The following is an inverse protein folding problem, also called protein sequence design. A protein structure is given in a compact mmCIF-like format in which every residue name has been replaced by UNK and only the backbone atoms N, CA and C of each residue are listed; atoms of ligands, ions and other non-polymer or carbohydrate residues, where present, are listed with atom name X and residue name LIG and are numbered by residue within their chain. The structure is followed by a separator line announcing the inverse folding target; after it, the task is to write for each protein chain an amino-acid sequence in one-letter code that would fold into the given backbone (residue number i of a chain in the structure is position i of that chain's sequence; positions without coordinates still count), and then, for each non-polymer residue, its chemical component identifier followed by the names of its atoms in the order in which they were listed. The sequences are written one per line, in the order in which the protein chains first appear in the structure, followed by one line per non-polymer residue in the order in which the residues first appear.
data_IF_746233774174
#
_entry.id   IF_746233774174
#
_cell.length_a   1.000
_cell.length_b   1.000
_cell.length_c   1.000
_cell.angle_alpha   90.00
_cell.angle_beta   90.00
_cell.angle_gamma   90.00
#
_symmetry.space_group_name_H-M   'P 1'
#
loop_
_entity.id
_entity.type
_entity.pdbx_description
1 polymer ?
#
# COMPACT_ATOMS: atom_id res chain seq x y z
N UNK A 1 -8.66 -14.35 -1.13
CA UNK A 1 -9.86 -15.22 -0.65
C UNK A 1 -9.38 -16.58 -0.75
N UNK A 2 -9.89 -17.56 0.23
CA UNK A 2 -9.21 -18.52 1.24
C UNK A 2 -10.69 -19.73 0.75
N UNK A 3 -10.07 -20.96 0.34
CA UNK A 3 -11.12 -21.81 0.88
C UNK A 3 -12.58 -21.57 -0.33
N UNK A 4 -13.23 -22.21 0.21
CA UNK A 4 -14.63 -21.74 0.09
C UNK A 4 -15.27 -20.65 -0.65
N UNK A 5 -14.60 -19.46 0.18
CA UNK A 5 -14.91 -18.15 -0.53
C UNK A 5 -14.50 -18.27 -2.28
N UNK A 6 -12.57 -18.57 -2.40
CA UNK A 6 -12.60 -18.60 -3.77
C UNK A 6 -13.78 -19.54 -4.76
N UNK A 7 -14.18 -21.20 -4.24
CA UNK A 7 -14.94 -21.46 -4.82
C UNK A 7 -16.39 -20.87 -5.50
N UNK A 8 -16.94 -19.51 -4.20
CA UNK A 8 -18.38 -19.30 -4.24
C UNK A 8 -18.17 -17.93 -4.99
N UNK A 9 -17.35 -17.04 -3.82
CA UNK A 9 -17.96 -15.65 -4.51
C UNK A 9 -16.65 -15.27 -5.28
N UNK A 10 -14.92 -16.02 -4.94
CA UNK A 10 -14.34 -15.84 -6.46
C UNK A 10 -14.69 -16.06 -8.28
N UNK A 11 -15.17 -16.84 -8.38
CA UNK A 11 -15.50 -17.81 -9.17
C UNK A 11 -16.67 -16.14 -10.12
N UNK A 12 -17.43 -15.99 -9.46
CA UNK A 12 -18.87 -15.06 -9.41
C UNK A 12 -18.50 -14.07 -9.65
N UNK A 13 -17.07 -13.52 -9.21
CA UNK A 13 -16.43 -11.95 -9.16
C UNK A 13 -15.53 -12.32 -11.04
N UNK A 14 -15.29 -13.10 -10.81
CA UNK A 14 -14.32 -13.44 -12.13
C UNK A 14 -15.44 -13.72 -13.47
N UNK A 15 -16.65 -14.06 -13.45
CA UNK A 15 -17.37 -13.98 -14.48
C UNK A 15 -18.25 -12.38 -14.36
N UNK A 16 -18.20 -11.99 -13.67
CA UNK A 16 -18.42 -10.40 -13.91
C UNK A 16 -17.96 -9.76 -14.41
N UNK A 17 -16.51 -9.73 -14.20
CA UNK A 17 -15.34 -9.28 -14.81
C UNK A 17 -15.35 -9.24 -15.75
N UNK A 18 -15.24 -10.68 -16.45
CA UNK A 18 -15.52 -11.18 -17.57
C UNK A 18 -16.27 -10.97 -18.94
N UNK A 19 -18.05 -10.62 -18.30
CA UNK A 19 -18.45 -10.05 -18.50
C UNK A 19 -18.39 -8.43 -18.75
N UNK A 20 -17.40 -7.67 -18.42
CA UNK A 20 -17.30 -6.38 -18.28
C UNK A 20 -18.13 -5.84 -17.28
N UNK A 21 -18.33 -6.40 -16.27
CA UNK A 21 -19.33 -5.69 -15.41
C UNK A 21 -17.97 -5.48 -13.95
N UNK A 22 -18.39 -4.53 -13.29
CA UNK A 22 -17.73 -4.71 -11.69
C UNK A 22 -18.79 -4.66 -11.05
N UNK A 23 -18.67 -5.96 -10.31
CA UNK A 23 -19.50 -6.33 -9.02
C UNK A 23 -18.80 -5.56 -7.68
N UNK A 24 -19.77 -5.37 -6.94
CA UNK A 24 -19.52 -4.54 -5.69
C UNK A 24 -19.80 -5.41 -4.41
N UNK A 25 -18.63 -5.62 -3.69
CA UNK A 25 -18.07 -6.59 -2.84
C UNK A 25 -18.42 -5.56 -1.50
N UNK A 26 -19.03 -6.30 -0.88
CA UNK A 26 -18.94 -6.01 0.76
C UNK A 26 -18.17 -7.01 1.64
N UNK A 27 -17.16 -6.91 2.13
CA UNK A 27 -16.48 -7.78 3.31
C UNK A 27 -16.41 -7.31 4.33
N UNK A 28 -16.60 -7.62 4.93
CA UNK A 28 -16.85 -7.52 7.04
C UNK A 28 -15.92 -8.32 7.11
N UNK A 29 -14.71 -8.22 8.63
CA UNK A 29 -13.95 -8.99 9.02
C UNK A 29 -12.66 -9.36 8.31
N UNK A 30 -12.46 -8.45 6.95
CA UNK A 30 -11.38 -9.03 6.21
C UNK A 30 -10.43 -8.76 7.25
N UNK A 31 -8.97 -9.67 6.80
CA UNK A 31 -7.43 -8.91 7.17
C UNK A 31 -6.84 -8.37 6.19
N UNK A 32 -6.06 -7.18 6.87
CA UNK A 32 -5.50 -6.25 6.39
C UNK A 32 -3.86 -7.42 6.31
N UNK A 33 -3.24 -6.87 4.68
CA UNK A 33 -2.17 -7.24 4.49
C UNK A 33 -1.06 -5.90 3.88
N UNK A 34 0.24 -5.87 4.19
CA UNK A 34 0.48 -4.82 3.28
C UNK A 34 1.75 -5.43 2.50
N UNK A 35 1.61 -6.94 2.39
CA UNK A 35 2.28 -7.54 1.17
C UNK A 35 2.45 -6.91 -0.18
N UNK A 36 2.68 -6.11 -0.98
CA UNK A 36 2.61 -5.87 -2.67
C UNK A 36 1.33 -4.61 -2.65
N UNK A 37 1.66 -3.42 -1.61
CA UNK A 37 0.99 -2.60 -1.54
C UNK A 37 -0.25 -2.59 -0.47
N UNK A 38 -1.03 -2.70 -0.40
CA UNK A 38 -2.45 -3.04 0.57
C UNK A 38 -3.57 -4.17 -0.21
N UNK A 39 -3.26 -4.85 0.43
CA UNK A 39 -4.19 -5.92 0.27
C UNK A 39 -5.12 -6.61 0.94
N UNK A 40 -6.40 -6.74 0.71
CA UNK A 40 -7.33 -7.79 1.89
C UNK A 40 -7.45 -9.03 1.85
N UNK A 41 -7.56 -9.91 2.26
CA UNK A 41 -8.04 -11.33 3.00
C UNK A 41 -9.29 -11.47 3.61
N UNK A 42 -9.43 -12.68 3.42
CA UNK A 42 -10.78 -13.43 4.23
C UNK A 42 -10.07 -13.99 5.02
N UNK A 43 -10.43 -13.95 5.92
CA UNK A 43 -10.83 -14.97 7.42
C UNK A 43 -11.75 -15.72 7.67
N UNK A 44 -11.59 -16.92 8.43
CA UNK A 44 -12.49 -17.99 8.76
C UNK A 44 -13.48 -17.25 9.49
N UNK A 45 -13.57 -16.12 9.74
CA UNK A 45 -14.86 -15.18 10.15
C UNK A 45 -15.39 -14.15 9.80
N UNK A 46 -14.39 -14.05 8.31
CA UNK A 46 -15.24 -13.22 7.39
C UNK A 46 -16.60 -13.34 6.78
N UNK A 47 -17.44 -12.11 6.39
CA UNK A 47 -18.45 -12.83 5.86
C UNK A 47 -18.34 -12.06 4.68
N UNK A 48 -18.46 -12.46 3.33
CA UNK A 48 -18.32 -11.64 1.78
C UNK A 48 -20.15 -11.70 1.15
N UNK A 49 -20.49 -10.25 0.62
CA UNK A 49 -21.39 -10.28 -0.06
C UNK A 49 -21.46 -9.97 -1.29
N UNK A 50 -21.90 -10.25 -2.35
CA UNK A 50 -21.41 -9.72 -3.61
C UNK A 50 -22.76 -8.67 -4.30
N UNK A 51 -22.83 -7.76 -4.49
CA UNK A 51 -23.71 -6.96 -5.19
C UNK A 51 -24.84 -6.84 -3.97
N UNK A 52 -24.57 -6.02 -2.53
CA UNK A 52 -25.12 -6.11 -1.03
C UNK A 52 -26.79 -5.22 -1.79
N UNK A 53 -27.48 -5.35 -1.51
CA UNK A 53 -28.73 -3.92 -1.46
C UNK A 53 -28.56 -2.61 -0.77
N UNK A 54 -29.19 -1.96 -0.75
CA UNK A 54 -29.39 -0.69 -0.13
C UNK A 54 -28.79 0.76 -0.75
N UNK A 55 -29.15 1.67 -0.12
CA UNK A 55 -28.74 3.06 -0.82
C UNK A 55 -26.95 3.16 -1.65
N UNK A 56 -26.61 2.75 -0.33
CA UNK A 56 -24.71 2.99 -0.42
C UNK A 56 -24.56 2.22 -1.63
N UNK A 57 -24.88 1.20 -1.51
CA UNK A 57 -24.94 0.18 -3.03
C UNK A 57 -25.00 0.58 -4.29
N UNK A 58 -26.43 1.08 -4.02
CA UNK A 58 -27.08 1.66 -5.27
C UNK A 58 -25.63 2.61 -5.95
N UNK A 59 -25.93 3.61 -5.07
CA UNK A 59 -24.70 5.05 -5.35
C UNK A 59 -23.30 4.76 -6.02
N UNK A 60 -22.87 3.62 -5.20
CA UNK A 60 -21.37 2.80 -5.61
C UNK A 60 -21.62 2.38 -6.90
N UNK A 61 -22.62 1.57 -7.29
CA UNK A 61 -22.82 0.63 -8.49
C UNK A 61 -22.86 1.82 -9.74
N UNK A 62 -23.72 3.04 -9.35
CA UNK A 62 -23.81 4.22 -10.44
C UNK A 62 -22.49 5.28 -10.50
N UNK A 63 -21.41 5.08 -9.56
CA UNK A 63 -20.41 5.43 -9.64
C UNK A 63 -19.54 5.05 -10.47
N UNK A 64 -19.48 3.17 -10.21
CA UNK A 64 -18.18 2.50 -10.63
C UNK A 64 -19.09 2.86 -12.44
N UNK A 65 -20.53 2.67 -12.87
CA UNK A 65 -20.93 3.01 -14.38
C UNK A 65 -20.43 3.96 -14.60
N UNK A 66 -20.42 5.56 -14.28
CA UNK A 66 -20.17 6.66 -14.68
C UNK A 66 -18.27 6.84 -14.49
N UNK A 67 -17.23 5.63 -14.14
CA UNK A 67 -16.48 6.14 -13.83
C UNK A 67 -15.44 4.23 -14.14
N UNK A 68 -16.41 4.00 -15.86
CA UNK A 68 -15.50 2.69 -16.35
C UNK A 68 -14.56 2.50 -16.46
N UNK A 69 -13.91 3.82 -17.60
CA UNK A 69 -13.03 4.00 -18.18
C UNK A 69 -11.79 4.19 -16.92
N UNK A 70 -12.15 5.10 -15.90
CA UNK A 70 -11.12 4.85 -14.76
C UNK A 70 -10.52 3.68 -14.10
N UNK A 71 -11.43 2.52 -13.91
CA UNK A 71 -11.55 1.87 -13.14
C UNK A 71 -10.22 0.90 -14.45
N UNK A 72 -11.00 0.66 -15.44
CA UNK A 72 -10.24 0.06 -16.24
C UNK A 72 -8.60 0.32 -16.49
N UNK A 73 -8.34 1.86 -16.73
CA UNK A 73 -6.80 2.18 -16.75
C UNK A 73 -6.52 2.04 -15.71
N UNK A 74 -6.99 1.84 -14.27
CA UNK A 74 -6.17 1.83 -13.32
C UNK A 74 -5.87 0.27 -13.25
N UNK A 75 -7.24 -0.36 -13.51
CA UNK A 75 -6.47 -2.37 -13.53
C UNK A 75 -5.21 -2.30 -14.72
N UNK A 76 -5.33 -1.66 -15.86
CA UNK A 76 -4.37 -2.18 -16.94
C UNK A 76 -3.25 -1.58 -16.40
N UNK A 77 -3.09 -0.31 -15.79
CA UNK A 77 -1.82 0.40 -15.08
C UNK A 77 -1.26 -0.35 -14.11
N UNK A 78 -2.23 -1.49 -13.75
CA UNK A 78 -1.68 -2.24 -12.25
C UNK A 78 -1.78 -1.13 -10.69
N UNK A 79 -2.35 -0.14 -10.64
CA UNK A 79 -1.64 0.84 -9.88
C UNK A 79 -2.18 0.53 -8.01
N UNK A 80 -3.12 -0.63 -8.42
CA UNK A 80 -2.73 -1.69 -7.06
C UNK A 80 -1.80 -2.16 -6.53
N UNK A 81 -0.61 -2.60 -7.42
CA UNK A 81 0.32 -3.32 -6.47
C UNK A 81 1.47 -2.10 -6.29
N UNK A 82 0.99 -0.82 -6.38
CA UNK A 82 1.30 0.32 -5.22
C UNK A 82 0.47 0.85 -4.86
N UNK A 83 -0.68 0.23 -3.92
CA UNK A 83 -2.08 1.47 -3.42
C UNK A 83 -1.42 2.47 -2.50
N UNK A 84 -0.45 2.22 -2.14
CA UNK A 84 -0.05 2.82 -0.57
C UNK A 84 0.72 4.37 -1.55
N UNK A 85 1.31 4.49 -2.36
CA UNK A 85 1.65 5.16 -3.04
C UNK A 85 0.79 6.04 -3.74
N UNK A 86 -0.16 5.49 -4.35
CA UNK A 86 -0.83 6.43 -5.51
C UNK A 86 -2.74 6.39 -4.96
N UNK A 87 -3.20 5.16 -3.79
CA UNK A 87 -4.43 5.27 -3.28
C UNK A 87 -4.38 5.89 -1.99
N UNK A 88 -3.79 5.44 -0.98
CA UNK A 88 -3.42 6.40 0.20
C UNK A 88 -3.01 7.57 0.48
N UNK A 89 -2.69 8.14 -0.84
CA UNK A 89 -2.36 9.86 -0.93
C UNK A 89 -1.35 10.25 0.16
N UNK A 90 -0.38 9.59 -0.02
CA UNK A 90 0.87 9.77 1.19
C UNK A 90 0.90 11.48 2.02
N UNK A 91 1.04 12.43 0.99
CA UNK A 91 1.66 13.57 0.85
C UNK A 91 -0.01 14.37 2.38
N UNK A 92 -1.13 13.74 2.02
CA UNK A 92 -2.45 14.67 3.04
C UNK A 92 -2.25 13.45 4.38
N UNK A 93 -1.21 12.71 4.73
CA UNK A 93 -1.17 11.88 6.04
C UNK A 93 -0.65 12.54 7.02
N UNK A 94 -0.96 12.24 7.97
CA UNK A 94 -0.48 12.85 9.25
C UNK A 94 1.21 12.28 9.39
N UNK A 95 1.84 13.09 9.51
CA UNK A 95 3.37 13.00 9.91
C UNK A 95 3.32 12.66 11.42
N UNK A 96 4.82 11.87 11.44
CA UNK A 96 5.25 11.62 12.72
C UNK A 96 6.51 12.08 12.82
N UNK A 97 7.55 11.75 14.02
CA UNK A 97 8.72 12.19 14.03
C UNK A 97 9.63 10.15 14.63
N UNK A 98 10.57 10.06 14.38
CA UNK A 98 11.05 8.99 14.86
C UNK A 98 11.27 8.59 16.21
N UNK A 99 11.37 9.37 16.79
CA UNK A 99 11.48 9.59 18.24
C UNK A 99 9.51 8.88 19.01
N UNK A 100 9.04 9.24 18.06
CA UNK A 100 7.48 9.01 18.64
C UNK A 100 6.98 7.96 17.39
N UNK A 101 7.81 6.87 16.83
CA UNK A 101 7.51 5.89 15.93
C UNK A 101 6.38 5.04 16.07
N UNK A 102 7.47 4.18 17.54
CA UNK A 102 6.98 3.25 18.33
C UNK A 102 5.39 3.31 18.71
N UNK A 103 5.08 4.28 19.93
CA UNK A 103 4.19 4.64 19.86
C UNK A 103 2.88 4.71 19.04
N UNK A 104 3.28 5.44 17.27
CA UNK A 104 2.32 5.88 16.60
C UNK A 104 2.02 4.18 16.29
N UNK A 105 3.26 3.43 15.99
CA UNK A 105 2.85 1.97 15.47
C UNK A 105 1.64 0.76 16.74
N UNK A 106 1.60 1.42 17.81
CA UNK A 106 0.90 0.02 18.55
C UNK A 106 -0.57 0.81 18.07
N UNK A 107 -1.05 1.89 17.47
CA UNK A 107 -2.05 2.10 17.03
C UNK A 107 -2.19 2.29 15.71
N UNK A 108 -1.91 2.36 15.20
CA UNK A 108 -1.41 2.73 13.30
C UNK A 108 -0.57 1.67 13.00
N UNK A 109 -1.10 0.91 11.51
CA UNK A 109 -0.06 0.32 10.73
C UNK A 109 0.87 0.68 10.01
N UNK A 110 0.95 2.03 9.51
CA UNK A 110 1.68 2.58 8.62
C UNK A 110 1.46 4.11 9.42
N UNK A 111 2.76 4.60 10.13
CA UNK A 111 3.15 5.67 10.12
C UNK A 111 4.00 6.16 9.14
N UNK A 112 3.57 7.57 8.53
CA UNK A 112 4.22 8.48 8.02
C UNK A 112 5.45 9.24 8.11
N UNK A 113 6.89 9.18 8.03
CA UNK A 113 8.19 9.90 8.31
C UNK A 113 8.21 10.67 7.41
N UNK A 114 8.78 11.85 7.80
CA UNK A 114 10.09 12.90 6.82
C UNK A 114 11.18 12.77 6.68
N UNK A 115 11.54 12.15 6.01
CA UNK A 115 13.46 12.18 6.28
C UNK A 115 14.60 11.67 5.25
N UNK A 116 15.50 11.02 5.52
CA UNK A 116 16.45 10.68 4.59
C UNK A 116 16.78 9.43 4.80
N UNK A 117 17.34 8.70 3.79
CA UNK A 117 17.79 7.24 3.63
C UNK A 117 18.99 7.79 3.39
N UNK A 118 19.63 6.48 4.39
CA UNK A 118 21.22 6.55 3.74
C UNK A 118 21.61 4.51 4.27
N UNK A 119 22.15 4.72 2.99
CA UNK A 119 22.57 3.04 3.15
C UNK A 119 23.77 2.51 3.81
N UNK A 120 24.03 1.79 4.95
CA UNK A 120 25.50 1.39 5.95
C UNK A 120 26.10 0.81 5.12
N UNK A 121 25.87 -0.60 4.21
CA UNK A 121 26.41 -1.17 3.13
C UNK A 121 26.32 -1.05 1.39
N UNK A 122 27.15 -0.79 1.11
CA UNK A 122 26.89 -0.66 -0.44
C UNK A 122 27.85 -2.06 -1.28
N UNK A 123 28.11 -2.73 -0.52
CA UNK A 123 29.00 -4.13 -1.07
C UNK A 123 28.24 -5.36 -1.40
N UNK A 124 27.40 -5.37 -1.29
CA UNK A 124 26.51 -6.56 -1.25
C UNK A 124 25.85 -6.05 -2.93
N UNK A 125 25.19 -6.85 -3.80
CA UNK A 125 24.15 -6.39 -4.51
C UNK A 125 22.96 -5.45 -4.79
N UNK A 126 22.46 -5.98 -3.63
CA UNK A 126 21.39 -5.00 -3.10
C UNK A 126 19.69 -5.52 -3.74
N UNK A 127 20.04 -6.84 -4.78
CA UNK A 127 18.88 -7.58 -5.51
C UNK A 127 18.96 -8.93 -5.00
N UNK A 128 18.21 -9.66 -5.69
CA UNK A 128 18.09 -11.26 -6.10
C UNK A 128 17.17 -11.50 -6.90
N UNK A 129 17.32 -12.34 -7.36
CA UNK A 129 16.61 -13.48 -8.84
C UNK A 129 15.41 -14.20 -8.21
N UNK A 130 14.25 -13.65 -8.46
CA UNK A 130 12.69 -14.26 -7.66
C UNK A 130 11.86 -14.84 -8.98
N UNK A 131 11.01 -15.54 -7.99
CA UNK A 131 10.01 -15.56 -9.20
C UNK A 131 9.12 -14.52 -9.02
N UNK A 132 8.44 -14.33 -10.25
CA UNK A 132 7.67 -13.22 -10.95
C UNK A 132 5.78 -13.17 -10.01
N UNK A 133 5.60 -14.45 -9.89
CA UNK A 133 4.42 -14.52 -8.94
C UNK A 133 4.70 -14.61 -7.53
N UNK A 134 5.02 -15.69 -6.70
CA UNK A 134 5.30 -15.43 -5.44
C UNK A 134 7.31 -14.79 -4.60
N UNK A 135 7.40 -14.37 -5.62
CA UNK A 135 8.71 -13.21 -5.00
C UNK A 135 9.72 -14.42 -4.32
N UNK A 136 9.78 -15.25 -3.95
CA UNK A 136 10.78 -16.47 -3.55
C UNK A 136 11.67 -16.12 -4.52
N UNK A 137 12.93 -16.38 -3.72
CA UNK A 137 14.42 -16.67 -4.49
C UNK A 137 14.18 -17.39 -5.06
N UNK A 138 15.21 -17.47 -6.25
CA UNK A 138 15.10 -18.97 -7.40
C UNK A 138 16.50 -18.91 -7.91
N UNK A 139 17.20 -19.58 -8.15
CA UNK A 139 18.91 -19.73 -8.89
C UNK A 139 17.70 -19.69 -10.44
N UNK A 140 18.59 -18.90 -11.47
CA UNK A 140 18.75 -18.28 -12.90
C UNK A 140 19.20 -17.17 -13.19
N UNK A 141 19.23 -17.16 -14.16
CA UNK A 141 19.36 -15.58 -14.76
C UNK A 141 17.98 -14.98 -14.98
N UNK A 142 17.90 -13.55 -14.86
CA UNK A 142 16.71 -12.74 -15.23
C UNK A 142 15.68 -13.03 -16.58
N UNK A 143 14.58 -13.12 -16.61
CA UNK A 143 14.09 -12.96 -17.68
C UNK A 143 13.84 -14.61 -18.16
N UNK A 144 14.91 -16.27 -17.47
CA UNK A 144 14.41 -17.21 -17.69
C UNK A 144 12.90 -18.08 -17.27
N UNK A 145 12.51 -18.93 -18.28
CA UNK A 145 10.93 -19.28 -18.35
C UNK A 145 11.47 -20.67 -17.05
N UNK A 146 10.55 -20.80 -15.88
CA UNK A 146 11.09 -21.79 -15.15
C UNK A 146 9.49 -22.62 -14.35
N UNK A 147 9.39 -23.49 -13.78
CA UNK A 147 8.24 -23.94 -12.99
C UNK A 147 9.09 -23.72 -11.49
N UNK A 148 8.09 -22.69 -11.22
CA UNK A 148 8.53 -22.36 -9.71
C UNK A 148 8.13 -23.66 -8.73
N UNK A 149 9.05 -24.12 -8.09
CA UNK A 149 9.28 -24.68 -6.63
C UNK A 149 8.43 -24.80 -5.18
N UNK A 150 8.02 -23.44 -4.77
CA UNK A 150 7.49 -22.61 -4.05
C UNK A 150 6.27 -22.47 -4.53
N UNK A 151 5.74 -22.49 -5.75
CA UNK A 151 4.74 -21.73 -5.29
C UNK A 151 3.62 -22.51 -6.51
N UNK A 152 4.35 -23.77 -7.30
CA UNK A 152 3.78 -24.42 -8.26
C UNK A 152 3.51 -24.05 -9.65
N UNK A 153 3.64 -22.66 -9.37
CA UNK A 153 3.62 -22.27 -11.11
C UNK A 153 4.37 -22.80 -12.28
N UNK A 154 3.71 -23.28 -13.65
CA UNK A 154 4.35 -23.76 -14.31
C UNK A 154 4.82 -22.80 -15.26
N UNK A 155 4.18 -21.83 -15.63
CA UNK A 155 4.56 -20.61 -16.93
C UNK A 155 5.55 -19.39 -15.87
N UNK A 156 6.14 -19.56 -14.25
CA UNK A 156 7.15 -18.70 -14.17
C UNK A 156 8.34 -17.84 -14.91
N UNK A 157 8.34 -16.91 -14.59
CA UNK A 157 9.59 -16.16 -15.06
C UNK A 157 10.37 -15.28 -14.16
N UNK A 158 11.84 -15.79 -13.55
CA UNK A 158 13.00 -15.14 -13.33
C UNK A 158 12.93 -13.35 -13.72
N UNK A 159 13.01 -12.95 -12.26
CA UNK A 159 12.90 -11.67 -12.26
C UNK A 159 13.60 -10.98 -11.41
N UNK A 160 13.94 -9.55 -11.78
CA UNK A 160 14.83 -9.07 -10.10
C UNK A 160 14.26 -8.43 -9.98
N UNK A 161 14.37 -8.57 -8.39
CA UNK A 161 14.27 -7.78 -7.22
C UNK A 161 14.98 -7.85 -5.93
N UNK A 162 14.63 -6.02 -5.99
CA UNK A 162 15.73 -5.30 -4.59
C UNK A 162 15.14 -5.58 -3.72
N UNK A 163 16.17 -5.39 -2.33
CA UNK A 163 16.20 -5.92 -0.86
C UNK A 163 16.97 -4.99 -0.32
N UNK A 164 16.66 -3.93 -0.30
CA UNK A 164 17.74 -3.24 0.39
C UNK A 164 17.90 -2.83 1.89
N UNK A 165 18.98 -3.13 2.94
CA UNK A 165 18.73 -2.39 3.86
C UNK A 165 19.42 -0.79 4.22
N UNK A 166 18.58 -0.26 4.46
CA UNK A 166 18.66 1.54 4.41
C UNK A 166 18.70 1.53 6.21
N UNK A 167 18.97 2.80 6.65
CA UNK A 167 18.51 3.84 7.58
C UNK A 167 18.15 4.84 7.31
N UNK A 168 16.79 5.17 7.77
CA UNK A 168 16.06 6.55 7.35
C UNK A 168 16.45 6.91 8.99
N UNK A 169 16.63 8.36 8.45
CA UNK A 169 16.51 9.50 10.00
C UNK A 169 15.84 10.43 9.59
N UNK A 170 15.56 10.94 10.56
CA UNK A 170 14.49 13.03 10.37
C UNK A 170 15.27 13.69 11.05
N UNK A 171 16.43 13.46 12.05
CA UNK A 171 17.08 14.68 12.99
C UNK A 171 16.81 13.87 14.87
N UNK A 172 15.55 13.46 15.09
CA UNK A 172 15.27 13.03 15.81
C UNK A 172 15.68 11.58 16.30
N UNK A 173 15.67 11.01 15.17
CA UNK A 173 16.36 9.76 15.89
C UNK A 173 17.20 8.89 14.01
N UNK A 174 17.02 7.35 13.99
CA UNK A 174 17.30 7.01 12.96
C UNK A 174 16.97 5.69 13.42
N UNK A 175 16.58 4.48 12.50
CA UNK A 175 15.83 3.50 12.70
C UNK A 175 16.26 2.36 11.11
N UNK A 176 16.53 1.60 11.46
CA UNK A 176 16.72 0.59 10.34
C UNK A 176 15.76 -0.11 9.59
N UNK A 177 15.76 -0.07 8.15
CA UNK A 177 14.20 -0.57 7.40
C UNK A 177 15.03 -1.07 6.34
N UNK A 178 13.86 -2.05 5.57
CA UNK A 178 14.30 -2.81 4.42
C UNK A 178 13.48 -2.15 3.48
N UNK A 179 14.14 -1.64 2.18
CA UNK A 179 13.05 -1.11 0.91
C UNK A 179 13.03 -2.71 0.20
N UNK A 180 11.75 -2.25 -0.58
CA UNK A 180 11.67 -3.32 -1.90
C UNK A 180 11.57 -2.43 -2.76
N UNK A 181 11.54 -3.86 -4.05
CA UNK A 181 11.17 -3.28 -5.79
C UNK A 181 10.83 -1.83 -5.58
N UNK A 182 9.25 -2.05 -5.62
CA UNK A 182 8.76 -0.72 -6.12
C UNK A 182 9.50 0.66 -5.07
N UNK A 183 9.53 0.32 -3.24
CA UNK A 183 9.94 1.87 -3.19
C UNK A 183 11.36 2.06 -3.87
N UNK A 184 12.25 1.09 -4.21
CA UNK A 184 13.80 1.23 -4.58
C UNK A 184 13.51 2.30 -6.21
N UNK A 185 12.75 1.55 -6.93
CA UNK A 185 12.49 1.93 -8.31
C UNK A 185 11.93 3.31 -8.17
N UNK A 186 11.11 3.80 -7.05
CA UNK A 186 10.18 5.06 -7.22
C UNK A 186 11.67 5.96 -6.66
N UNK A 187 12.91 5.51 -5.46
CA UNK A 187 13.86 6.17 -5.21
C UNK A 187 14.72 6.40 -6.48
N UNK A 188 14.47 5.69 -7.02
CA UNK A 188 15.56 5.81 -8.61
C UNK A 188 14.76 7.03 -9.64
N UNK A 189 14.01 7.08 -9.85
CA UNK A 189 13.06 8.53 -9.92
C UNK A 189 13.11 9.43 -9.65
N UNK A 190 13.19 9.42 -8.17
CA UNK A 190 13.49 10.57 -7.57
C UNK A 190 14.56 11.14 -7.72
N UNK A 191 15.41 10.66 -7.90
CA UNK A 191 17.00 11.50 -8.03
C UNK A 191 17.57 10.82 -8.91
N UNK A 192 16.61 10.90 -10.00
CA UNK A 192 16.90 10.93 -11.00
C UNK A 192 17.97 10.00 -12.60
N UNK A 193 17.73 8.56 -12.00
CA UNK A 193 18.69 7.57 -11.95
C UNK A 193 17.87 6.44 -12.51
N UNK A 194 18.63 5.92 -13.66
CA UNK A 194 17.68 4.69 -14.37
C UNK A 194 17.88 3.69 -13.57
N UNK A 195 16.73 2.37 -12.97
CA UNK A 195 17.42 1.35 -12.89
C UNK A 195 17.56 0.63 -13.41
N UNK A 196 19.60 0.36 -13.60
CA UNK A 196 19.73 -0.53 -14.84
C UNK A 196 19.94 -2.14 -14.23
N UNK A 197 20.83 -2.76 -14.90
CA UNK A 197 20.78 -4.42 -14.64
C UNK A 197 21.86 -4.44 -13.28
N UNK A 198 22.93 -2.99 -13.52
CA UNK A 198 24.01 -2.52 -12.16
C UNK A 198 23.69 -1.54 -11.06
N UNK A 199 23.31 -2.36 -10.70
CA UNK A 199 23.02 -0.86 -9.76
C UNK A 199 24.08 -0.51 -8.77
N UNK A 200 24.44 0.83 -9.33
CA UNK A 200 25.52 1.57 -8.50
C UNK A 200 25.01 1.65 -6.86
N UNK A 201 24.96 1.05 -6.33
CA UNK A 201 24.63 1.34 -4.32
C UNK A 201 25.10 2.54 -4.16
N UNK A 202 26.73 2.54 -4.33
CA UNK A 202 27.21 3.83 -3.85
C UNK A 202 26.83 5.52 -4.48
N UNK A 203 26.75 5.36 -5.82
CA UNK A 203 26.35 6.31 -6.56
C UNK A 203 24.74 6.89 -6.18
N UNK A 204 23.84 5.70 -5.95
CA UNK A 204 22.58 5.65 -5.27
C UNK A 204 22.53 5.97 -3.92
N UNK A 205 23.37 5.79 -2.69
CA UNK A 205 23.47 5.98 -1.41
C UNK A 205 23.59 7.68 -1.78
N UNK A 206 24.75 7.83 -2.25
CA UNK A 206 25.29 9.86 -2.91
C UNK A 206 24.05 10.91 -3.05
N UNK A 207 23.41 9.95 -3.98
CA UNK A 207 22.22 10.93 -4.34
C UNK A 207 20.90 11.21 -3.48
N UNK A 208 20.44 9.77 -2.74
CA UNK A 208 19.36 9.84 -1.76
C UNK A 208 19.22 10.51 -0.82
N UNK A 209 20.68 10.67 -0.11
CA UNK A 209 20.97 11.23 1.09
C UNK A 209 21.08 12.84 0.50
N UNK A 210 20.85 13.32 -0.41
CA UNK A 210 20.38 14.73 -0.88
C UNK A 210 19.18 15.06 -0.61
N UNK A 211 18.07 14.24 -0.53
CA UNK A 211 16.83 14.45 -0.29
C UNK A 211 16.13 13.74 0.72
N UNK A 212 14.63 14.63 0.96
CA UNK A 212 14.18 14.34 2.30
C UNK A 212 12.59 13.50 1.49
N UNK A 213 12.30 12.67 1.83
CA UNK A 213 11.31 11.80 1.22
C UNK A 213 10.81 11.99 2.14
N UNK A 214 8.81 11.51 2.02
CA UNK A 214 8.17 11.12 3.18
C UNK A 214 7.60 9.84 2.78
N UNK A 215 7.65 8.80 4.15
CA UNK A 215 8.12 7.45 3.73
C UNK A 215 6.53 6.69 5.00
N UNK A 216 6.11 5.76 4.31
CA UNK A 216 5.12 5.24 4.87
C UNK A 216 6.10 3.96 5.38
N UNK A 217 5.93 4.05 6.98
CA UNK A 217 6.51 2.67 7.96
C UNK A 217 5.79 1.81 8.38
N UNK A 218 6.30 0.27 8.40
CA UNK A 218 5.47 -0.16 9.47
C UNK A 218 6.65 -1.23 10.24
N UNK A 219 6.01 -2.14 10.88
CA UNK A 219 7.17 -3.35 11.98
C UNK A 219 6.84 -4.39 10.83
N UNK A 220 8.28 -4.56 10.99
CA UNK A 220 8.39 -6.01 9.98
C UNK A 220 7.72 -7.08 10.70
N UNK A 221 6.51 -8.50 10.17
CA UNK A 221 6.03 -9.82 10.43
C UNK A 221 8.06 -10.38 11.13
N UNK A 222 7.80 -10.44 12.47
CA UNK A 222 9.15 -11.29 12.88
C UNK A 222 8.53 -12.77 12.46
N UNK A 223 9.30 -13.84 11.73
CA UNK A 223 8.84 -15.05 11.07
C UNK A 223 9.24 -15.73 12.74
N UNK A 224 8.62 -17.14 12.36
CA UNK A 224 8.80 -18.00 13.84
C UNK A 224 10.22 -18.43 13.66
N UNK A 225 10.77 -18.22 12.85
CA UNK A 225 12.55 -18.60 12.12
C UNK A 225 13.64 -17.71 13.41
N UNK A 226 12.50 -16.75 14.13
CA UNK A 226 14.25 -15.39 14.78
C UNK A 226 15.53 -14.82 14.02
N UNK A 227 15.24 -15.26 12.51
CA UNK A 227 15.85 -14.30 11.93
C UNK A 227 16.04 -12.68 11.70
N UNK A 228 17.46 -12.14 11.99
CA UNK A 228 17.86 -10.79 12.34
C UNK A 228 17.33 -10.01 11.28
N UNK A 229 16.45 -9.77 10.72
CA UNK A 229 15.86 -8.74 9.64
C UNK A 229 15.67 -7.01 10.28
N UNK A 230 16.01 -6.41 9.81
CA UNK A 230 15.55 -5.02 9.76
C UNK A 230 13.70 -4.87 11.23
N UNK A 231 13.96 -3.98 11.83
CA UNK A 231 12.74 -4.55 12.72
C UNK A 231 11.43 -3.60 12.03
N UNK A 232 11.51 -2.76 11.00
CA UNK A 232 10.46 -2.09 9.93
C UNK A 232 10.87 -2.23 8.18
N UNK A 233 10.14 -2.34 8.14
CA UNK A 233 9.67 -2.24 6.60
C UNK A 233 9.02 -0.91 5.95
N UNK A 234 9.47 -0.30 4.66
CA UNK A 234 9.08 0.58 3.75
C UNK A 234 7.63 -0.30 2.87
N UNK A 235 6.88 0.84 2.82
CA UNK A 235 5.91 0.91 2.11
C UNK A 235 5.38 1.56 1.13
N UNK A 236 5.72 2.50 1.64
CA UNK A 236 5.51 3.63 0.24
C UNK A 236 6.70 4.75 0.41
N UNK A 237 7.18 5.31 -0.37
CA UNK A 237 8.15 6.33 -0.66
C UNK A 237 7.48 7.54 -1.83
N UNK A 238 7.13 8.74 -0.92
CA UNK A 238 6.38 10.01 -1.83
C UNK A 238 8.02 11.35 -1.62
N UNK A 239 8.09 11.71 -2.91
CA UNK A 239 8.56 13.36 -2.96
C UNK A 239 7.36 13.83 -2.64
N UNK A 240 7.53 15.51 -1.98
CA UNK A 240 7.34 16.17 -1.54
C UNK A 240 7.65 17.46 -2.56
N UNK A 241 6.39 17.76 -3.51
CA UNK A 241 6.51 19.08 -4.34
C UNK A 241 7.31 20.32 -3.74
N UNK A 242 8.70 20.77 -3.57
CA UNK A 242 8.86 21.90 -3.17
C UNK A 242 7.75 23.21 -3.92
N UNK A 243 6.92 23.42 -2.94
CA UNK A 243 6.05 24.21 -3.39
C UNK A 243 6.48 25.50 -3.32
N UNK A 244 7.30 26.42 -4.95
CA UNK A 244 7.68 27.36 -5.55
C UNK A 244 6.69 28.97 -4.64
N UNK A 245 7.98 29.68 -3.88
CA UNK A 245 7.30 30.46 -2.92
C UNK A 245 6.05 31.04 -3.84
N UNK A 246 4.87 31.57 -3.55
CA UNK A 246 3.85 32.10 -4.34
C UNK A 246 4.85 33.57 -4.86
N UNK A 247 3.91 34.32 -6.23
CA UNK A 247 4.79 35.80 -5.95
C UNK A 247 3.77 36.31 -5.27
N UNK A 248 4.36 37.20 -4.80
CA UNK A 248 3.27 37.68 -3.86
C UNK A 248 2.28 39.22 -4.91
N UNK A 249 0.88 38.49 -4.86
CA UNK A 249 0.15 39.08 -5.77
C UNK A 249 -1.36 39.48 -4.96
N UNK A 250 -0.77 40.89 -3.86
CA UNK A 250 -1.43 41.38 -2.82
C UNK A 250 -2.57 41.71 -4.91
N UNK A 251 -3.76 41.42 -4.18
CA UNK A 251 -5.19 41.93 -5.18
C UNK A 251 -6.31 40.70 -4.68
N UNK A 252 -7.24 41.49 -3.90
CA UNK A 252 -8.10 41.03 -3.11
C UNK A 252 -9.44 40.71 -3.82
N UNK A 253 -10.12 39.43 -3.87
CA UNK A 253 -11.45 39.60 -4.00
C UNK A 253 -11.68 37.85 -3.51
N UNK A 254 -12.44 38.08 -2.46
CA UNK A 254 -12.91 36.83 -1.60
C UNK A 254 -14.22 35.97 -2.29
N UNK A 255 -14.68 34.73 -2.79
CA UNK A 255 -15.93 34.34 -2.99
C UNK A 255 -16.31 33.94 -1.24
N UNK A 256 -17.80 34.07 -1.25
CA UNK A 256 -18.79 33.74 -0.12
C UNK A 256 -18.02 32.10 0.61
N UNK A 257 -18.16 32.51 2.12
CA UNK A 257 -17.91 30.88 2.99
C UNK A 257 -19.12 29.85 2.29
N UNK A 258 -18.78 28.85 2.03
CA UNK A 258 -19.61 27.70 1.95
C UNK A 258 -19.89 27.49 3.54
N UNK A 259 -21.37 26.44 3.45
CA UNK A 259 -22.01 26.42 4.32
C UNK A 259 -21.62 25.42 5.48
N UNK A 260 -21.78 25.46 6.87
CA UNK A 260 -20.69 24.88 7.89
C UNK A 260 -20.96 23.29 7.80
N UNK A 261 -20.11 22.57 7.50
CA UNK A 261 -20.58 20.95 7.98
C UNK A 261 -20.31 20.54 9.20
N UNK A 262 -22.22 20.01 9.58
CA UNK A 262 -21.86 19.94 11.07
C UNK A 262 -21.19 18.77 11.67
N UNK A 263 -20.17 19.17 12.56
CA UNK A 263 -19.20 18.83 13.40
C UNK A 263 -19.87 17.55 14.41
N UNK A 264 -19.91 16.06 14.02
CA UNK A 264 -20.63 15.07 15.03
C UNK A 264 -19.65 14.84 15.73
N UNK A 265 -19.19 14.60 16.76
CA UNK A 265 -18.38 14.28 17.85
C UNK A 265 -18.67 12.97 17.98
N UNK A 266 -17.57 12.27 18.44
CA UNK A 266 -17.08 10.47 18.63
C UNK A 266 -18.02 10.60 20.00
N UNK A 267 -18.77 10.78 20.45
CA UNK A 267 -19.84 10.03 21.52
C UNK A 267 -21.43 10.02 20.72
N UNK A 268 -21.25 10.47 19.43
CA UNK A 268 -22.52 10.21 19.01
C UNK A 268 -22.39 8.82 18.34
N UNK A 269 -21.79 7.89 18.21
CA UNK A 269 -21.43 6.91 17.40
C UNK A 269 -22.27 5.53 18.40
N UNK A 270 -22.04 5.82 19.58
CA UNK A 270 -22.60 4.90 20.88
C UNK A 270 -24.14 4.73 21.01
N UNK A 271 -25.18 5.84 20.45
CA UNK A 271 -26.24 5.97 20.69
C UNK A 271 -26.95 4.92 19.38
N UNK A 272 -26.39 5.14 18.31
CA UNK A 272 -27.01 4.40 16.91
C UNK A 272 -26.85 2.94 16.68
N UNK A 273 -25.77 2.01 18.19
CA UNK A 273 -25.45 0.79 17.83
C UNK A 273 -26.36 -0.10 18.92
N UNK A 274 -27.69 0.75 19.41
CA UNK A 274 -27.98 -0.03 20.61
C UNK A 274 -29.84 -0.16 20.71
N UNK A 275 -30.13 -0.09 19.92
CA UNK A 275 -31.54 -0.05 19.49
C UNK A 275 -32.40 -1.12 18.18
N UNK A 276 -31.63 -2.29 18.64
CA UNK A 276 -32.15 -3.51 17.76
C UNK A 276 -32.03 -4.85 19.14
N UNK A 277 -32.97 -4.70 20.06
CA UNK A 277 -33.28 -6.23 20.59
C UNK A 277 -33.96 -6.49 19.32
N UNK A 278 -33.96 -7.96 19.26
CA UNK A 278 -34.53 -8.95 18.60
C UNK A 278 -35.99 -9.13 19.32
N UNK A 279 -36.96 -9.09 17.76
CA UNK A 279 -38.04 -9.40 18.12
C UNK A 279 -38.41 -11.01 18.41
N UNK A 280 -39.06 -11.10 20.01
CA UNK A 280 -39.61 -12.95 20.12
C UNK A 280 -40.82 -13.03 19.12
N UNK A 281 -40.28 -14.07 18.30
CA UNK A 281 -41.79 -14.50 17.75
C UNK A 281 -42.45 -15.61 19.12
N UNK A 282 -43.61 -15.09 19.09
CA UNK A 282 -44.77 -15.81 19.51
C UNK A 282 -44.90 -16.81 18.38
N UNK A 283 -44.51 -18.11 19.15
CA UNK A 283 -46.09 -19.51 19.40
C UNK A 283 -45.21 -20.35 20.11
#
# INVERSE_FOLDING_TARGET
MWGEFVNRHGHEIERCLHAGDFPLVLINRAAINLFQGLTLATRFDSHVELNPDGERALNLKKWVTENKCKIHDTLHGKEYDDALTYIAKPLLQPQTTISNLETALTEILVVWVYGKFSLPDTSEEGYYIGCNYCNRRVHGIEGASFQCIFCGQKNGTTVKRFRLNALLGDGTGTIPVTLFTNDVLHLFEFIGMDATAAMDLELFNTNIQKIHILTGVKRTKTNEEGLQGNPYTVVSVSKKHETSPEPNSNQHVTPPPPPPIPQITPLQYSKLLLNHQPLQKES
#
